data_IF_976319146815
#
_entry.id   IF_976319146815
#
_cell.length_a   1.000
_cell.length_b   1.000
_cell.length_c   1.000
_cell.angle_alpha   90.00
_cell.angle_beta   90.00
_cell.angle_gamma   90.00
#
_symmetry.space_group_name_H-M   'P 1'
#
loop_
_entity.id
_entity.type
_entity.pdbx_description
1 polymer ?
#
# COMPACT_ATOMS: atom_id res chain seq x y z
N UNK A 1 5.30 64.59 17.98
CA UNK A 1 4.02 63.91 17.68
C UNK A 1 4.16 63.83 16.22
N UNK A 2 3.77 62.38 15.61
CA UNK A 2 2.63 61.19 16.23
C UNK A 2 2.72 60.20 14.83
N UNK A 3 3.14 58.88 15.14
CA UNK A 3 3.09 57.89 16.01
C UNK A 3 3.87 56.73 15.39
N UNK A 4 4.28 55.93 16.17
CA UNK A 4 5.01 54.70 15.52
C UNK A 4 3.31 53.95 15.40
N UNK A 5 3.90 53.18 14.04
CA UNK A 5 2.81 51.88 13.87
C UNK A 5 4.02 50.52 13.66
N UNK A 6 3.82 49.84 14.67
CA UNK A 6 4.69 48.80 15.02
C UNK A 6 3.87 47.63 13.79
N UNK A 7 3.90 47.52 12.83
CA UNK A 7 3.35 46.41 11.95
C UNK A 7 3.90 44.72 13.26
N UNK A 8 3.03 44.32 13.32
CA UNK A 8 3.12 42.84 14.23
C UNK A 8 2.87 42.01 13.03
N UNK A 9 4.19 41.23 12.47
CA UNK A 9 3.95 39.89 11.66
C UNK A 9 3.07 39.40 12.97
N UNK A 10 1.91 38.90 12.74
CA UNK A 10 1.54 37.79 13.18
C UNK A 10 1.15 36.73 12.39
N UNK A 11 2.75 35.88 12.53
CA UNK A 11 2.93 34.17 11.92
C UNK A 11 2.32 33.64 12.44
N UNK A 12 1.06 33.22 11.55
CA UNK A 12 -0.05 32.27 11.73
C UNK A 12 0.47 30.72 11.58
N UNK A 13 1.26 29.93 12.61
CA UNK A 13 1.79 29.01 11.92
C UNK A 13 0.17 28.11 11.65
N UNK A 14 -0.03 27.98 10.53
CA UNK A 14 -0.97 26.59 9.97
C UNK A 14 -0.41 25.55 10.70
N UNK A 15 -0.71 24.76 11.70
CA UNK A 15 -0.10 23.63 12.12
C UNK A 15 -1.09 22.37 11.51
N UNK A 16 -0.93 22.44 10.13
CA UNK A 16 -1.60 21.37 9.04
C UNK A 16 -0.44 20.44 10.05
N UNK A 17 -1.36 19.42 10.07
CA UNK A 17 -0.84 18.28 10.60
C UNK A 17 -0.30 17.57 9.35
N UNK A 18 1.01 17.53 9.36
CA UNK A 18 1.35 16.84 8.08
C UNK A 18 1.40 15.51 8.56
N UNK A 19 1.07 15.12 7.54
CA UNK A 19 -0.47 13.56 7.40
C UNK A 19 1.67 12.84 7.08
N UNK A 20 2.06 12.39 8.13
CA UNK A 20 3.42 11.52 7.76
C UNK A 20 3.32 10.55 6.78
N UNK A 21 4.35 10.88 5.99
CA UNK A 21 4.38 9.40 4.68
C UNK A 21 4.77 8.53 4.79
N UNK A 22 4.09 7.27 4.97
CA UNK A 22 4.15 6.27 5.05
C UNK A 22 4.40 5.19 4.15
N UNK A 23 4.25 5.96 3.25
CA UNK A 23 5.11 5.89 1.50
C UNK A 23 6.55 5.85 1.74
N UNK A 24 7.51 4.85 0.87
CA UNK A 24 8.86 5.41 0.54
C UNK A 24 8.77 5.41 -1.13
N UNK A 25 9.94 6.25 -1.60
CA UNK A 25 9.96 5.98 -3.35
C UNK A 25 11.59 5.06 -3.68
N UNK A 26 11.35 4.05 -4.32
CA UNK A 26 12.46 3.49 -4.19
C UNK A 26 13.83 4.75 -4.86
N UNK A 27 15.24 3.99 -4.80
CA UNK A 27 16.13 4.75 -5.27
C UNK A 27 17.46 3.66 -5.62
N UNK A 28 17.61 4.04 -6.87
CA UNK A 28 18.05 2.63 -8.07
C UNK A 28 19.56 2.97 -7.52
N UNK A 29 20.65 3.93 -6.79
CA UNK A 29 21.98 3.48 -6.21
C UNK A 29 22.20 2.89 -4.95
N UNK A 30 20.66 2.98 -4.23
CA UNK A 30 20.47 1.75 -2.93
C UNK A 30 20.75 0.83 -3.37
N UNK A 31 19.68 0.37 -3.97
CA UNK A 31 19.38 -1.05 -4.36
C UNK A 31 18.18 -1.68 -3.45
N UNK A 32 17.56 -2.51 -3.53
CA UNK A 32 16.68 -3.31 -2.24
C UNK A 32 17.40 -4.38 -1.43
N UNK A 33 17.07 -4.06 -0.16
CA UNK A 33 17.78 -4.90 0.93
C UNK A 33 17.77 -6.28 0.63
N UNK A 34 17.85 -7.27 1.16
CA UNK A 34 17.86 -8.83 1.32
C UNK A 34 16.74 -9.22 1.80
N UNK A 35 15.66 -10.12 1.64
CA UNK A 35 14.34 -10.32 2.26
C UNK A 35 14.40 -11.95 1.64
N UNK A 36 12.93 -12.07 2.03
CA UNK A 36 12.31 -13.24 2.33
C UNK A 36 11.28 -13.67 2.64
N UNK A 37 10.33 -14.53 1.66
CA UNK A 37 9.09 -14.20 1.77
C UNK A 37 8.49 -14.55 4.01
N UNK A 38 9.47 -15.51 4.48
CA UNK A 38 9.75 -16.01 5.81
C UNK A 38 8.86 -14.31 7.03
N UNK A 39 10.09 -13.23 5.88
CA UNK A 39 9.54 -11.72 6.97
C UNK A 39 8.52 -11.32 6.44
N UNK A 40 7.96 -11.41 5.51
CA UNK A 40 6.31 -10.50 5.04
C UNK A 40 5.34 -11.92 5.25
N UNK A 41 5.29 -12.87 6.22
CA UNK A 41 4.45 -14.08 5.77
C UNK A 41 2.96 -13.80 7.08
N UNK A 42 3.30 -12.72 7.51
CA UNK A 42 2.38 -11.99 9.21
C UNK A 42 1.33 -11.68 8.21
N UNK A 43 1.46 -11.26 6.69
CA UNK A 43 0.19 -10.80 5.46
C UNK A 43 -0.55 -11.50 5.47
N UNK A 44 -0.11 -13.06 5.52
CA UNK A 44 -1.14 -13.81 5.10
C UNK A 44 -2.72 -13.90 6.06
N UNK A 45 -3.84 -14.32 5.20
CA UNK A 45 -5.00 -14.66 5.57
C UNK A 45 -5.69 -13.59 4.95
N UNK A 46 -7.21 -13.81 5.56
CA UNK A 46 -8.30 -12.63 4.72
C UNK A 46 -8.40 -12.09 5.42
N UNK A 47 -8.97 -10.82 4.83
CA UNK A 47 -9.04 -9.17 5.26
C UNK A 47 -10.16 -8.39 4.59
N UNK A 48 -10.72 -7.80 5.47
CA UNK A 48 -11.50 -7.06 5.68
C UNK A 48 -11.77 -5.40 5.84
N UNK A 49 -12.02 -4.23 5.04
CA UNK A 49 -11.82 -2.57 5.08
C UNK A 49 -12.87 -1.83 4.38
N UNK A 50 -12.59 -0.41 4.86
CA UNK A 50 -13.57 0.75 4.20
C UNK A 50 -12.18 1.21 3.55
N UNK A 51 -12.10 1.91 2.06
CA UNK A 51 -11.58 3.02 2.03
C UNK A 51 -12.00 3.05 0.27
N UNK A 52 -11.81 4.47 -0.12
CA UNK A 52 -12.47 4.75 -1.46
C UNK A 52 -13.81 4.95 -1.33
N UNK A 53 -14.74 5.24 -0.51
CA UNK A 53 -15.96 5.16 0.04
C UNK A 53 -16.73 4.05 -0.68
N UNK A 54 -16.56 2.17 -0.46
CA UNK A 54 -16.51 1.24 -0.33
C UNK A 54 -15.83 0.18 0.38
N UNK A 55 -16.31 -0.72 0.10
CA UNK A 55 -15.49 -2.01 1.11
C UNK A 55 -14.93 -2.66 -0.41
N UNK A 56 -13.65 -2.84 0.83
CA UNK A 56 -12.28 -3.45 0.24
C UNK A 56 -12.57 -5.48 0.92
N UNK A 57 -12.50 -6.03 0.09
CA UNK A 57 -12.13 -7.39 0.59
C UNK A 57 -10.58 -7.90 -0.04
N UNK A 58 -9.76 -8.48 0.58
CA UNK A 58 -8.17 -8.71 0.13
C UNK A 58 -7.94 -10.19 0.71
N UNK A 59 -6.98 -11.25 0.16
CA UNK A 59 -6.94 -12.35 0.36
C UNK A 59 -5.32 -12.83 0.29
N UNK A 60 -4.43 -13.05 1.48
CA UNK A 60 -3.05 -13.70 0.99
C UNK A 60 -2.64 -14.94 1.11
N UNK A 61 -2.29 -15.91 0.40
CA UNK A 61 -1.80 -17.20 1.24
C UNK A 61 -0.76 -17.36 2.05
N UNK A 62 0.10 -18.83 1.93
CA UNK A 62 0.96 -18.82 3.06
C UNK A 62 2.21 -18.94 2.15
N UNK A 63 3.07 -18.37 2.22
CA UNK A 63 4.80 -18.64 1.40
C UNK A 63 4.94 -19.71 0.52
N UNK A 64 4.35 -20.14 -0.48
CA UNK A 64 4.87 -21.48 -0.74
C UNK A 64 5.26 -21.32 -2.81
N UNK A 65 6.44 -21.88 -3.41
CA UNK A 65 6.63 -21.84 -4.82
C UNK A 65 7.72 -20.42 -4.75
N UNK A 66 8.08 -20.24 -3.71
CA UNK A 66 8.67 -18.86 -3.70
C UNK A 66 7.97 -17.25 -4.19
N UNK A 67 6.61 -17.61 -3.88
CA UNK A 67 5.42 -16.59 -4.13
C UNK A 67 4.25 -16.44 -2.60
N UNK A 68 3.68 -15.66 -2.01
CA UNK A 68 2.67 -15.28 -1.57
C UNK A 68 1.68 -14.81 -2.72
N UNK A 69 0.51 -15.10 -3.03
CA UNK A 69 -0.56 -15.10 -3.79
C UNK A 69 -1.90 -14.13 -3.02
N UNK A 70 -1.73 -13.09 -4.06
CA UNK A 70 -2.94 -12.11 -3.24
C UNK A 70 -4.33 -12.07 -4.62
N UNK A 71 -5.60 -11.95 -3.84
CA UNK A 71 -6.37 -11.29 -4.92
C UNK A 71 -7.18 -10.15 -3.54
N UNK A 72 -7.68 -8.93 -4.71
CA UNK A 72 -7.93 -8.03 -4.20
C UNK A 72 -9.85 -7.91 -4.79
N UNK A 73 -10.68 -7.16 -4.18
CA UNK A 73 -11.89 -6.73 -4.45
C UNK A 73 -12.53 -5.57 -3.68
N UNK A 74 -12.99 -5.02 -4.62
CA UNK A 74 -13.40 -3.52 -4.48
C UNK A 74 -14.91 -3.33 -4.76
N UNK A 75 -15.71 -3.24 -3.35
CA UNK A 75 -17.51 -2.92 -3.89
C UNK A 75 -17.69 -1.45 -3.74
N UNK A 76 -18.52 -0.99 -4.26
CA UNK A 76 -19.35 0.26 -4.11
C UNK A 76 -20.44 0.43 -4.19
N UNK A 77 -21.68 0.66 -3.44
CA UNK A 77 -23.38 0.27 -3.64
C UNK A 77 -23.69 -1.35 -3.65
N UNK A 78 -22.56 -2.64 -3.31
CA UNK A 78 -23.13 -3.61 -3.36
C UNK A 78 -22.71 -4.31 -5.14
N UNK A 79 -21.98 -3.24 -5.71
CA UNK A 79 -21.39 -3.95 -6.64
C UNK A 79 -19.99 -3.88 -6.92
N UNK A 80 -19.80 -5.10 -7.73
CA UNK A 80 -18.20 -4.81 -7.85
C UNK A 80 -17.39 -3.86 -8.70
N UNK A 81 -16.67 -3.40 -8.41
CA UNK A 81 -15.77 -2.15 -9.48
C UNK A 81 -14.68 -2.52 -10.37
N UNK A 82 -14.07 -3.04 -9.44
CA UNK A 82 -12.58 -3.83 -9.76
C UNK A 82 -11.85 -4.70 -9.24
N UNK A 83 -11.24 -5.44 -9.65
CA UNK A 83 -10.30 -6.57 -8.96
C UNK A 83 -8.86 -6.31 -8.67
N UNK A 84 -8.34 -6.91 -8.05
CA UNK A 84 -6.48 -7.13 -8.41
C UNK A 84 -6.25 -8.34 -8.31
N UNK A 85 -5.37 -9.10 -9.03
CA UNK A 85 -4.46 -10.07 -8.84
C UNK A 85 -3.30 -10.40 -8.53
N UNK A 86 -2.37 -10.81 -8.02
CA UNK A 86 -0.82 -10.58 -8.23
C UNK A 86 -0.41 -11.56 -6.99
N UNK A 87 1.02 -11.12 -6.67
CA UNK A 87 1.96 -11.49 -5.76
C UNK A 87 2.59 -10.60 -5.12
N UNK A 88 3.42 -11.13 -3.84
CA UNK A 88 4.86 -11.05 -3.68
C UNK A 88 5.83 -12.07 -3.96
N UNK A 89 6.72 -11.95 -4.43
CA UNK A 89 7.70 -13.01 -5.08
C UNK A 89 9.17 -12.87 -4.36
N UNK A 90 9.86 -14.12 -4.07
CA UNK A 90 11.39 -13.67 -3.71
C UNK A 90 11.83 -14.28 -4.72
N UNK A 91 12.74 -13.04 -5.58
CA UNK A 91 13.60 -13.40 -6.41
C UNK A 91 14.97 -12.29 -6.41
N UNK A 92 16.22 -12.85 -6.84
CA UNK A 92 17.18 -12.34 -6.54
C UNK A 92 17.70 -11.99 -5.44
N UNK A 93 17.52 -12.72 -4.40
CA UNK A 93 17.62 -12.71 -2.72
C UNK A 93 16.63 -11.03 -2.23
N UNK A 94 15.48 -11.18 -3.10
CA UNK A 94 15.38 -9.95 -2.16
C UNK A 94 13.35 -10.30 -2.55
N UNK A 95 12.65 -8.77 -2.29
CA UNK A 95 11.08 -9.21 -2.57
C UNK A 95 10.47 -8.11 -3.59
N UNK A 96 9.75 -8.19 -4.65
CA UNK A 96 8.67 -7.69 -5.50
C UNK A 96 7.18 -8.24 -4.81
N UNK A 97 6.78 -6.93 -5.21
CA UNK A 97 5.58 -6.89 -5.12
C UNK A 97 4.84 -6.87 -6.74
N UNK A 98 4.08 -7.10 -7.00
CA UNK A 98 3.74 -7.42 -8.53
C UNK A 98 2.10 -7.49 -8.72
N UNK A 99 1.44 -6.60 -9.58
CA UNK A 99 0.01 -6.94 -9.27
C UNK A 99 -0.63 -6.52 -11.08
N UNK A 100 -2.22 -6.80 -11.27
CA UNK A 100 -2.67 -6.23 -12.80
C UNK A 100 -3.97 -5.99 -12.12
N UNK A 101 -4.66 -5.34 -12.49
CA UNK A 101 -5.79 -4.74 -12.21
C UNK A 101 -6.72 -5.37 -13.37
N UNK A 102 -8.10 -5.89 -12.67
CA UNK A 102 -8.98 -5.78 -13.37
C UNK A 102 -10.68 -5.31 -13.44
N UNK A 103 -11.28 -5.14 -14.26
CA UNK A 103 -12.82 -4.75 -14.52
C UNK A 103 -13.38 -6.10 -14.17
N UNK A 104 -14.79 -5.52 -13.62
CA UNK A 104 -16.10 -6.54 -13.30
C UNK A 104 -16.52 -7.50 -13.83
N UNK A 105 -16.34 -7.23 -15.17
CA UNK A 105 -16.10 -8.14 -16.26
C UNK A 105 -14.90 -9.21 -16.86
N UNK A 106 -13.81 -8.97 -16.20
CA UNK A 106 -12.37 -9.60 -16.13
C UNK A 106 -11.70 -9.26 -17.05
N UNK A 107 -11.94 -7.92 -18.14
CA UNK A 107 -11.13 -7.56 -18.72
C UNK A 107 -9.76 -6.96 -17.87
N UNK A 108 -8.58 -6.94 -18.18
CA UNK A 108 -7.26 -6.05 -17.71
C UNK A 108 -7.31 -4.94 -17.55
N UNK A 109 -6.90 -3.65 -16.63
CA UNK A 109 -6.44 -2.61 -17.67
C UNK A 109 -4.92 -2.70 -18.63
N UNK A 110 -4.16 -3.28 -17.33
CA UNK A 110 -2.76 -3.37 -18.10
C UNK A 110 -2.61 -4.64 -19.36
N UNK A 111 -1.63 -4.20 -20.45
CA UNK A 111 -1.57 -5.17 -21.57
C UNK A 111 -1.42 -6.70 -21.35
N UNK A 112 -1.51 -7.88 -21.65
CA UNK A 112 -1.56 -9.24 -21.49
C UNK A 112 0.19 -9.79 -21.06
N UNK A 113 0.47 -8.79 -21.32
CA UNK A 113 2.06 -9.02 -21.29
C UNK A 113 2.65 -8.02 -20.21
N UNK A 114 1.86 -7.13 -19.54
CA UNK A 114 2.33 -6.37 -18.80
C UNK A 114 1.98 -6.05 -17.33
N UNK A 115 2.57 -5.86 -16.06
CA UNK A 115 1.87 -5.86 -14.64
C UNK A 115 2.57 -4.76 -13.80
N UNK A 116 2.22 -4.23 -13.11
CA UNK A 116 3.03 -3.24 -12.07
C UNK A 116 3.64 -4.28 -11.31
N UNK A 117 4.80 -3.49 -11.21
CA UNK A 117 5.88 -4.07 -10.25
C UNK A 117 6.46 -3.26 -8.69
N UNK A 118 6.53 -3.00 -7.85
CA UNK A 118 6.73 -2.29 -6.72
C UNK A 118 7.88 -2.94 -6.23
N UNK A 119 9.06 -2.61 -6.19
CA UNK A 119 10.60 -2.90 -5.46
C UNK A 119 10.68 -2.53 -3.81
N UNK A 120 11.58 -4.09 -3.24
CA UNK A 120 11.61 -3.42 -1.53
C UNK A 120 12.85 -2.37 -1.76
N UNK A 121 11.88 -1.37 -1.34
CA UNK A 121 12.89 -0.42 -0.49
C UNK A 121 13.45 -0.61 0.79
N UNK A 122 12.54 -1.06 1.93
CA UNK A 122 13.40 -0.97 3.72
C UNK A 122 12.56 -2.29 3.95
N UNK A 123 12.61 -2.83 5.24
CA UNK A 123 12.03 -3.43 5.84
C UNK A 123 11.73 -2.94 7.33
N UNK A 124 11.22 -2.80 8.55
CA UNK A 124 11.32 -2.57 9.75
C UNK A 124 10.44 -3.80 10.38
N UNK A 125 10.71 -4.03 12.03
CA UNK A 125 10.37 -5.11 12.54
C UNK A 125 8.72 -5.34 12.35
N UNK A 126 7.97 -3.88 12.00
CA UNK A 126 6.11 -3.91 11.75
C UNK A 126 5.81 -3.53 10.54
N UNK A 127 7.17 -3.04 9.25
CA UNK A 127 6.39 -2.26 8.45
C UNK A 127 7.75 -3.04 7.38
N UNK A 128 6.75 -3.32 5.91
CA UNK A 128 7.43 -3.03 4.77
C UNK A 128 7.00 -2.54 3.54
N UNK A 129 8.18 -2.15 3.46
CA UNK A 129 8.28 -1.05 2.03
C UNK A 129 8.78 -0.87 0.89
N UNK A 130 7.27 -1.65 -0.43
CA UNK A 130 7.62 -1.41 -1.60
C UNK A 130 7.64 0.09 -2.10
N UNK A 131 8.09 0.09 -3.17
CA UNK A 131 7.85 1.38 -4.31
C UNK A 131 6.71 1.93 -3.84
N UNK A 132 6.49 3.05 -3.23
CA UNK A 132 5.25 4.09 -3.69
C UNK A 132 4.09 3.16 -2.41
N UNK A 133 4.27 1.72 -1.82
CA UNK A 133 3.69 0.92 -1.46
C UNK A 133 3.84 0.50 -0.01
N UNK A 134 3.41 0.23 1.06
CA UNK A 134 3.76 0.03 2.37
C UNK A 134 2.75 -0.89 3.13
N UNK A 135 3.14 -1.92 3.31
CA UNK A 135 1.90 -2.87 4.39
C UNK A 135 2.64 -2.51 6.20
N UNK A 136 1.88 -2.27 6.81
CA UNK A 136 2.23 -2.56 8.51
C UNK A 136 1.44 -3.79 9.18
N UNK A 137 2.11 -4.18 9.74
CA UNK A 137 1.36 -4.98 11.29
C UNK A 137 0.84 -4.10 12.07
N UNK A 138 -0.24 -3.70 12.67
CA UNK A 138 -0.76 -3.09 13.24
C UNK A 138 -1.29 -4.06 14.50
N UNK A 139 -1.55 -5.27 14.35
CA UNK A 139 -1.83 -6.47 15.11
C UNK A 139 -1.98 -7.59 14.40
N UNK A 140 -2.00 -8.51 15.10
CA UNK A 140 -2.44 -10.06 14.65
C UNK A 140 -3.34 -9.78 13.57
N UNK A 141 -4.47 -9.36 13.95
CA UNK A 141 -5.85 -9.18 13.62
C UNK A 141 -6.06 -7.74 12.42
N UNK A 142 -5.18 -7.18 12.58
CA UNK A 142 -5.12 -5.73 11.74
C UNK A 142 -3.93 -5.43 11.12
N UNK A 143 -4.26 -4.89 9.47
CA UNK A 143 -2.97 -4.53 9.00
C UNK A 143 -3.30 -3.13 8.43
N UNK A 144 -2.21 -1.67 8.13
CA UNK A 144 -2.60 -1.06 7.25
C UNK A 144 -2.05 -1.59 6.16
N UNK A 145 -2.17 -0.46 4.64
CA UNK A 145 -2.04 -0.52 3.06
C UNK A 145 -1.84 0.92 3.20
N UNK A 146 -0.21 1.52 2.99
CA UNK A 146 -0.41 2.49 2.24
C UNK A 146 0.11 2.92 0.54
N UNK A 147 -0.87 3.08 -0.08
CA UNK A 147 -0.81 3.01 -1.55
C UNK A 147 -0.60 4.91 -2.24
N UNK A 148 0.40 4.96 -2.89
CA UNK A 148 0.10 6.61 -3.91
C UNK A 148 0.13 6.35 -4.77
N UNK A 149 -1.05 6.82 -5.38
CA UNK A 149 -1.79 7.01 -6.47
C UNK A 149 -1.27 7.32 -7.77
N UNK A 150 -0.97 7.16 -8.74
CA UNK A 150 0.03 7.19 -9.85
C UNK A 150 -0.81 8.58 -10.55
N UNK A 151 -1.64 8.40 -10.45
CA UNK A 151 -2.35 9.51 -10.96
C UNK A 151 -2.70 11.17 -10.49
N UNK A 152 -2.85 10.89 -9.29
CA UNK A 152 -3.22 11.91 -8.03
C UNK A 152 -1.75 11.74 -6.93
N UNK A 153 -0.89 11.36 -7.16
CA UNK A 153 0.09 11.41 -6.17
C UNK A 153 -0.30 11.39 -4.53
N UNK A 154 -1.65 10.97 -4.70
CA UNK A 154 -1.78 11.16 -3.21
C UNK A 154 -1.79 10.22 -2.50
N UNK A 155 -1.16 9.85 -1.17
CA UNK A 155 -0.98 8.45 -0.40
C UNK A 155 -2.38 8.36 0.30
N UNK A 156 -3.44 7.32 0.15
CA UNK A 156 -4.63 6.55 0.09
C UNK A 156 -3.99 5.43 1.35
N UNK A 157 -4.56 5.28 2.26
CA UNK A 157 -4.65 4.74 3.74
C UNK A 157 -6.01 3.48 3.51
N UNK A 158 -5.59 2.07 3.36
CA UNK A 158 -6.73 0.81 3.97
C UNK A 158 -6.25 0.01 4.85
N UNK A 159 -7.47 0.51 5.91
CA UNK A 159 -6.99 -0.08 7.05
C UNK A 159 -7.90 -1.15 6.83
N UNK A 160 -7.27 -2.34 7.69
CA UNK A 160 -8.45 -3.59 7.30
C UNK A 160 -7.75 -4.50 8.70
N UNK A 161 -9.30 -5.37 8.60
CA UNK A 161 -9.16 -6.44 10.12
C UNK A 161 -9.04 -7.52 9.68
N UNK A 162 -8.69 -8.24 10.03
CA UNK A 162 -8.64 -10.34 9.66
C UNK A 162 -9.94 -10.55 9.49
N UNK A 163 -10.43 -11.04 9.17
CA UNK A 163 -12.37 -11.85 8.98
C UNK A 163 -11.47 -13.29 9.70
N UNK A 164 -12.60 -13.55 10.44
CA UNK A 164 -12.52 -15.13 10.90
C UNK A 164 -12.92 -16.21 9.91
N UNK A 165 -12.86 -17.17 9.67
CA UNK A 165 -13.19 -18.47 9.10
C UNK A 165 -13.84 -19.11 9.88
#
# INVERSE_FOLDING_TARGET
MLKHLFSILLLLSLSGKAIGQNTLTYNDEKGSPKATLQDVKWISGTWRGEAMGGTCEEFWDQPSGNTMLFCFKFLENDKVIFYELGHIIEADNTLFLELKHFGPDLKGWEKADEKQTFRLVKQDENRVYFDRFTFEKVSDNEINIYVVFEKSGEEMLFNYKREKS
#
